data_IF_959437114589
#
_entry.id   IF_959437114589
#
_cell.length_a   1.000
_cell.length_b   1.000
_cell.length_c   1.000
_cell.angle_alpha   90.00
_cell.angle_beta   90.00
_cell.angle_gamma   90.00
#
_symmetry.space_group_name_H-M   'P 1'
#
loop_
_entity.id
_entity.type
_entity.pdbx_description
1 polymer ?
#
# COMPACT_ATOMS: atom_id res chain seq x y z
N UNK A 1 9.92 11.24 -67.88
CA UNK A 1 9.63 9.98 -66.66
C UNK A 1 9.25 10.03 -65.98
N UNK A 2 8.18 10.46 -65.08
CA UNK A 2 7.08 11.19 -63.96
C UNK A 2 8.12 11.81 -62.97
N UNK A 3 7.36 12.87 -62.45
CA UNK A 3 7.69 13.74 -61.45
C UNK A 3 7.64 13.54 -59.86
N UNK A 4 7.86 14.60 -58.78
CA UNK A 4 7.61 13.95 -57.67
C UNK A 4 6.29 14.45 -56.78
N UNK A 5 5.98 13.38 -56.47
CA UNK A 5 4.93 13.90 -55.21
C UNK A 5 5.18 14.11 -53.78
N UNK A 6 4.30 15.10 -53.39
CA UNK A 6 4.56 15.67 -52.22
C UNK A 6 4.08 14.16 -50.60
N UNK A 7 4.85 14.47 -49.73
CA UNK A 7 4.01 13.86 -48.62
C UNK A 7 3.84 14.67 -47.55
N UNK A 8 2.79 15.15 -47.28
CA UNK A 8 2.23 15.87 -46.02
C UNK A 8 2.65 15.74 -44.58
N UNK A 9 3.31 16.51 -43.84
CA UNK A 9 3.37 16.76 -42.67
C UNK A 9 1.68 16.15 -41.93
N UNK A 10 1.91 14.91 -41.74
CA UNK A 10 0.64 14.64 -40.53
C UNK A 10 1.71 14.14 -38.99
N UNK A 11 1.03 16.13 -38.18
CA UNK A 11 1.06 15.94 -36.80
C UNK A 11 0.54 14.65 -36.12
N UNK A 12 1.56 13.86 -35.87
CA UNK A 12 0.83 12.22 -34.77
C UNK A 12 1.17 13.45 -33.76
N UNK A 13 -0.24 14.09 -33.08
CA UNK A 13 -0.57 14.10 -31.80
C UNK A 13 -0.20 12.58 -30.87
N UNK A 14 0.77 13.15 -30.05
CA UNK A 14 1.18 12.28 -28.89
C UNK A 14 0.34 11.82 -27.82
N UNK A 15 -0.69 11.27 -27.88
CA UNK A 15 -1.75 11.04 -27.40
C UNK A 15 -1.30 10.29 -25.77
N UNK A 16 -1.23 10.93 -24.84
CA UNK A 16 -0.34 10.16 -23.17
C UNK A 16 -1.94 9.38 -22.95
N UNK A 17 -1.68 8.04 -22.77
CA UNK A 17 -2.90 7.13 -21.77
C UNK A 17 -2.92 7.70 -20.25
N UNK A 18 -3.99 8.15 -19.94
CA UNK A 18 -4.50 8.40 -18.63
C UNK A 18 -4.46 7.07 -17.59
N UNK A 19 -3.73 6.87 -16.99
CA UNK A 19 -3.70 5.75 -15.59
C UNK A 19 -5.12 5.91 -14.48
N UNK A 20 -6.34 5.03 -15.20
CA UNK A 20 -7.06 4.71 -13.95
C UNK A 20 -6.66 3.86 -12.88
N UNK A 21 -7.00 4.60 -11.57
CA UNK A 21 -6.21 3.65 -10.68
C UNK A 21 -7.10 2.98 -9.67
N UNK A 22 -7.38 1.56 -9.40
CA UNK A 22 -8.06 0.65 -8.44
C UNK A 22 -9.40 1.23 -7.89
N UNK A 23 -9.45 2.75 -7.26
CA UNK A 23 -10.99 3.11 -6.37
C UNK A 23 -11.86 3.39 -7.22
N UNK A 24 -11.76 3.37 -8.48
CA UNK A 24 -13.47 4.23 -9.34
C UNK A 24 -14.67 2.86 -9.90
N UNK A 25 -13.48 1.55 -10.17
CA UNK A 25 -14.08 0.16 -10.53
C UNK A 25 -14.76 -0.24 -9.08
N UNK A 26 -13.94 -0.63 -8.38
CA UNK A 26 -14.53 -1.22 -7.25
C UNK A 26 -15.79 -0.51 -6.71
N UNK A 27 -15.63 0.55 -6.65
CA UNK A 27 -16.75 1.36 -5.85
C UNK A 27 -18.21 1.03 -6.36
N UNK A 28 -18.55 1.17 -7.99
CA UNK A 28 -19.17 0.72 -8.63
C UNK A 28 -19.98 -0.84 -8.11
N UNK A 29 -18.84 -1.48 -7.66
CA UNK A 29 -19.48 -3.09 -7.86
C UNK A 29 -19.94 -3.22 -6.45
N UNK A 30 -19.63 -2.37 -5.65
CA UNK A 30 -20.75 -2.54 -4.12
C UNK A 30 -21.60 -1.98 -4.14
N UNK A 31 -22.26 -0.43 -4.86
CA UNK A 31 -23.31 -0.24 -5.03
C UNK A 31 -24.42 -1.29 -5.69
N UNK A 32 -24.03 -2.22 -6.19
CA UNK A 32 -25.24 -3.18 -7.10
C UNK A 32 -25.42 -4.04 -6.17
N UNK A 33 -24.86 -4.45 -4.84
CA UNK A 33 -25.30 -5.45 -4.05
C UNK A 33 -26.16 -4.40 -3.38
N UNK A 34 -26.33 -3.79 -3.23
CA UNK A 34 -27.46 -3.02 -2.03
C UNK A 34 -28.65 -2.85 -2.90
N UNK A 35 -29.01 -2.79 -4.16
CA UNK A 35 -30.32 -3.18 -5.30
C UNK A 35 -30.59 -3.97 -4.96
N UNK A 36 -30.43 -5.31 -4.94
CA UNK A 36 -30.71 -6.58 -4.80
C UNK A 36 -31.29 -7.38 -3.30
N UNK A 37 -31.06 -6.66 -2.80
CA UNK A 37 -32.17 -7.50 -1.43
C UNK A 37 -33.89 -6.90 -1.78
N UNK A 38 -34.63 -8.01 -1.39
CA UNK A 38 -36.32 -7.87 -1.51
C UNK A 38 -36.35 -7.18 -0.60
N UNK A 39 -37.11 -5.46 -0.53
CA UNK A 39 -38.18 -5.19 -0.21
C UNK A 39 -39.16 -6.04 0.81
N UNK A 40 -38.72 -6.58 1.87
CA UNK A 40 -40.02 -6.91 3.08
C UNK A 40 -40.37 -5.90 4.06
N UNK A 41 -41.45 -5.59 4.07
CA UNK A 41 -42.60 -5.24 4.96
C UNK A 41 -42.62 -3.64 4.98
N UNK A 42 -43.35 -3.06 4.45
CA UNK A 42 -43.66 -1.47 5.23
C UNK A 42 -44.62 -1.92 5.69
N UNK A 43 -44.66 -1.58 7.05
CA UNK A 43 -45.66 -0.77 7.55
C UNK A 43 -45.69 -0.70 9.54
N UNK A 44 -45.16 1.17 9.67
CA UNK A 44 -45.72 0.72 10.83
C UNK A 44 -44.55 0.67 12.20
N UNK A 45 -43.75 1.84 12.65
CA UNK A 45 -43.00 2.04 13.36
C UNK A 45 -42.96 3.61 13.68
N UNK A 46 -43.81 4.44 14.20
CA UNK A 46 -43.83 6.02 14.13
C UNK A 46 -42.99 6.32 15.58
N UNK A 47 -41.79 7.23 15.53
CA UNK A 47 -41.34 7.51 16.63
C UNK A 47 -39.67 7.12 17.55
N UNK A 48 -38.93 7.52 16.86
CA UNK A 48 -38.03 8.49 17.30
C UNK A 48 -37.08 9.23 16.22
N UNK A 49 -37.64 10.30 15.91
CA UNK A 49 -36.24 11.75 15.56
C UNK A 49 -34.98 11.70 16.22
N UNK A 50 -34.42 11.08 15.86
CA UNK A 50 -32.93 11.53 16.03
C UNK A 50 -32.56 12.56 15.00
N UNK A 51 -32.70 14.05 15.28
CA UNK A 51 -32.80 15.06 14.79
C UNK A 51 -31.33 15.02 14.33
N UNK A 52 -31.01 16.11 12.73
CA UNK A 52 -29.75 16.04 12.85
C UNK A 52 -28.76 16.87 13.39
N UNK A 53 -27.48 16.47 13.54
CA UNK A 53 -26.57 17.25 14.47
C UNK A 53 -25.40 16.97 13.96
N UNK A 54 -25.54 17.66 12.40
CA UNK A 54 -24.15 17.27 11.31
C UNK A 54 -23.06 18.53 11.98
N UNK A 55 -22.28 18.17 12.63
CA UNK A 55 -21.69 18.67 13.23
C UNK A 55 -20.05 18.77 13.11
N UNK A 56 -19.51 20.13 13.37
CA UNK A 56 -18.11 20.07 12.60
C UNK A 56 -17.11 19.18 13.18
N UNK A 57 -18.02 18.12 14.66
CA UNK A 57 -17.24 16.65 15.09
C UNK A 57 -16.75 15.98 14.05
N UNK A 58 -18.16 16.07 12.51
CA UNK A 58 -17.43 14.86 12.22
C UNK A 58 -16.71 15.33 11.08
N UNK A 59 -16.23 16.52 10.40
CA UNK A 59 -15.55 16.90 9.59
C UNK A 59 -14.38 16.63 10.50
N UNK A 60 -13.74 17.00 11.75
CA UNK A 60 -12.38 16.60 12.62
C UNK A 60 -12.09 15.28 12.49
N UNK A 61 -13.49 14.33 12.92
CA UNK A 61 -12.98 12.97 12.43
C UNK A 61 -12.61 12.61 10.79
N UNK A 62 -12.78 12.92 9.92
CA UNK A 62 -12.97 13.01 8.46
C UNK A 62 -11.32 13.16 8.47
N UNK A 63 -11.08 14.32 9.01
CA UNK A 63 -9.50 15.35 8.91
C UNK A 63 -8.75 14.21 10.21
N UNK A 64 -9.02 13.44 11.04
CA UNK A 64 -8.12 13.13 11.60
C UNK A 64 -8.22 11.35 10.75
N UNK A 65 -9.69 10.45 10.29
CA UNK A 65 -8.89 9.62 8.68
C UNK A 65 -8.15 10.07 7.85
N UNK A 66 -8.43 11.10 7.26
CA UNK A 66 -7.16 11.84 6.03
C UNK A 66 -5.60 11.70 6.62
N UNK A 67 -5.84 12.50 7.74
CA UNK A 67 -4.25 13.01 8.68
C UNK A 67 -3.52 11.57 8.88
N UNK A 68 -4.39 10.97 9.50
CA UNK A 68 -3.54 9.50 9.64
C UNK A 68 -3.18 8.56 8.30
N UNK A 69 -4.16 8.73 7.36
CA UNK A 69 -4.04 8.14 5.64
C UNK A 69 -2.63 8.72 5.43
N UNK A 70 -2.56 9.95 5.20
CA UNK A 70 -1.38 10.78 4.78
C UNK A 70 -0.05 10.40 5.07
N UNK A 71 -0.03 10.27 6.92
CA UNK A 71 1.02 10.00 7.55
C UNK A 71 1.40 8.55 7.51
N UNK A 72 0.76 7.40 6.84
CA UNK A 72 0.97 5.95 7.16
C UNK A 72 1.16 6.25 5.19
N UNK A 73 0.75 6.64 4.26
CA UNK A 73 1.28 6.01 2.35
C UNK A 73 2.20 6.98 2.61
N UNK A 74 2.56 8.76 3.25
CA UNK A 74 3.81 9.29 2.75
C UNK A 74 4.94 8.11 3.76
N UNK A 75 4.90 7.64 4.87
CA UNK A 75 5.91 6.62 5.10
C UNK A 75 6.22 5.29 4.69
N UNK A 76 5.19 5.25 4.02
CA UNK A 76 4.87 3.46 3.07
C UNK A 76 5.97 3.99 1.94
N UNK A 77 5.78 4.95 1.30
CA UNK A 77 6.14 5.45 0.13
C UNK A 77 7.36 5.90 0.50
N UNK A 78 7.84 6.89 1.50
CA UNK A 78 9.33 7.34 1.96
C UNK A 78 10.34 5.74 2.27
N UNK A 79 9.50 4.99 2.37
CA UNK A 79 10.52 3.22 2.98
C UNK A 79 10.74 3.12 1.80
N UNK A 80 9.74 2.61 1.26
CA UNK A 80 9.55 1.80 -0.26
C UNK A 80 11.10 2.45 -1.35
N UNK A 81 11.06 3.57 -1.30
CA UNK A 81 12.31 4.20 -1.77
C UNK A 81 13.39 4.82 -1.16
N UNK A 82 13.24 4.55 0.04
CA UNK A 82 14.56 4.96 0.81
C UNK A 82 15.35 3.21 1.11
N UNK A 83 14.34 2.15 0.89
CA UNK A 83 15.02 0.81 0.91
C UNK A 83 15.43 0.45 -0.26
N UNK A 84 15.13 0.66 -1.76
CA UNK A 84 15.72 0.76 -2.54
C UNK A 84 17.24 1.57 -2.82
N UNK A 85 17.03 2.04 -2.47
CA UNK A 85 18.26 3.69 -2.71
C UNK A 85 19.51 2.86 -1.76
N UNK A 86 19.23 2.71 -0.35
CA UNK A 86 20.11 2.52 0.68
C UNK A 86 20.77 0.55 0.13
N UNK A 87 19.94 -0.03 -0.48
CA UNK A 87 20.50 -1.36 -0.89
C UNK A 87 21.42 -0.75 -2.06
N UNK A 88 21.07 -0.07 -2.97
CA UNK A 88 21.99 -0.23 -4.45
C UNK A 88 23.47 0.91 -3.54
N UNK A 89 23.13 1.50 -2.88
CA UNK A 89 24.57 2.15 -2.47
C UNK A 89 25.55 1.68 -1.45
N UNK A 90 24.77 0.08 -1.28
CA UNK A 90 25.38 -0.74 -0.18
C UNK A 90 25.96 -1.97 -1.64
N UNK A 91 25.62 -2.26 -2.21
CA UNK A 91 25.88 -3.21 -3.62
C UNK A 91 25.88 -2.65 -4.65
N UNK A 92 26.72 -1.79 -5.24
CA UNK A 92 27.18 -1.06 -6.08
C UNK A 92 27.05 -1.88 -7.65
N UNK A 93 27.42 -2.96 -7.75
CA UNK A 93 27.33 -3.75 -9.17
C UNK A 93 26.04 -4.32 -8.90
N UNK A 94 25.41 -4.32 -8.29
CA UNK A 94 24.36 -5.80 -8.27
C UNK A 94 22.77 -5.29 -8.12
N UNK A 95 21.84 -5.23 -8.88
CA UNK A 95 20.08 -4.54 -8.26
C UNK A 95 19.38 -5.72 -7.84
N UNK A 96 20.22 -6.78 -7.65
CA UNK A 96 19.62 -8.29 -7.06
C UNK A 96 19.08 -8.15 -6.05
N UNK A 97 19.96 -7.49 -4.87
CA UNK A 97 19.25 -6.97 -3.39
C UNK A 97 18.13 -6.48 -3.15
N UNK A 98 17.75 -5.40 -3.74
CA UNK A 98 16.70 -4.28 -3.93
C UNK A 98 15.83 -5.14 -4.81
N UNK A 99 15.90 -6.01 -6.03
CA UNK A 99 15.09 -6.89 -6.33
C UNK A 99 14.32 -8.00 -6.02
N UNK A 100 15.14 -8.31 -4.64
CA UNK A 100 14.53 -9.70 -3.96
C UNK A 100 13.93 -8.69 -2.97
N UNK A 101 14.25 -7.97 -2.54
CA UNK A 101 13.29 -6.95 -1.34
C UNK A 101 11.83 -6.31 -2.27
N UNK A 102 12.09 -5.97 -3.58
CA UNK A 102 11.11 -5.60 -3.74
C UNK A 102 9.78 -7.09 -4.47
N UNK A 103 10.22 -8.14 -4.66
CA UNK A 103 10.08 -9.29 -5.08
C UNK A 103 9.03 -9.85 -3.98
N UNK A 104 9.97 -10.63 -3.33
CA UNK A 104 9.16 -10.78 -2.11
C UNK A 104 8.09 -10.16 -1.26
N UNK A 105 8.40 -9.01 -1.07
CA UNK A 105 7.56 -7.69 -0.46
C UNK A 105 6.26 -8.02 -1.33
N UNK A 106 5.86 -8.19 -1.83
CA UNK A 106 4.75 -8.20 -3.26
C UNK A 106 4.16 -9.27 -3.82
N UNK A 107 5.12 -10.78 -3.45
CA UNK A 107 4.39 -11.90 -3.25
C UNK A 107 4.10 -12.35 -2.22
N UNK A 108 4.72 -11.89 -1.16
CA UNK A 108 3.86 -12.21 0.34
C UNK A 108 2.81 -11.70 0.62
N UNK A 109 2.80 -10.25 -0.13
CA UNK A 109 1.38 -9.64 0.02
C UNK A 109 0.11 -10.11 -0.87
N UNK A 110 0.73 -10.99 -1.66
CA UNK A 110 -0.14 -11.32 -3.24
C UNK A 110 -0.64 -12.89 -2.01
N UNK A 111 0.03 -13.93 -1.52
CA UNK A 111 -0.11 -15.23 -1.50
C UNK A 111 -0.86 -14.78 -0.33
N UNK A 112 -0.49 -13.51 0.70
CA UNK A 112 -1.59 -13.78 2.22
C UNK A 112 -2.82 -12.82 2.00
N UNK A 113 -3.02 -12.30 1.07
CA UNK A 113 -3.65 -11.38 0.68
C UNK A 113 -5.04 -11.88 1.13
N UNK A 114 -5.33 -13.42 0.96
CA UNK A 114 -6.83 -13.98 1.81
C UNK A 114 -6.50 -14.14 3.28
N UNK A 115 -5.61 -14.75 3.22
CA UNK A 115 -5.49 -14.44 5.23
C UNK A 115 -5.56 -13.34 5.59
N UNK A 116 -5.02 -12.42 5.44
CA UNK A 116 -5.30 -10.77 5.76
C UNK A 116 -7.00 -10.74 5.90
N UNK A 117 -7.35 -10.59 4.53
CA UNK A 117 -8.88 -10.25 4.48
C UNK A 117 -9.46 -11.33 5.45
N UNK A 118 -9.71 -12.55 5.58
CA UNK A 118 -10.24 -13.58 6.91
C UNK A 118 -9.53 -12.90 8.17
N UNK A 119 -8.56 -12.51 8.47
CA UNK A 119 -8.28 -11.40 9.67
C UNK A 119 -9.06 -10.57 10.35
N UNK A 120 -9.41 -9.34 8.77
CA UNK A 120 -10.12 -7.98 8.84
C UNK A 120 -11.52 -8.55 9.31
N UNK A 121 -12.06 -9.55 9.22
CA UNK A 121 -13.54 -10.33 9.13
C UNK A 121 -13.72 -10.48 10.56
N UNK A 122 -12.33 -11.14 11.34
CA UNK A 122 -12.45 -11.79 12.29
C UNK A 122 -12.30 -11.14 13.54
N UNK A 123 -11.31 -10.42 13.28
CA UNK A 123 -10.19 -9.39 14.53
C UNK A 123 -11.62 -8.28 14.74
N UNK A 124 -11.84 -7.62 15.97
CA UNK A 124 -12.48 -6.21 15.97
C UNK A 124 -11.45 -5.21 15.49
N UNK A 125 -12.45 -4.32 14.63
CA UNK A 125 -11.70 -3.25 13.65
C UNK A 125 -10.79 -2.44 14.48
N UNK A 126 -10.87 -1.86 15.69
CA UNK A 126 -10.15 -1.62 15.98
C UNK A 126 -8.46 -1.67 16.77
N UNK A 127 -8.83 -3.08 17.14
CA UNK A 127 -7.65 -3.71 17.50
C UNK A 127 -6.91 -4.43 16.00
N UNK A 128 -7.61 -4.51 15.02
CA UNK A 128 -6.93 -4.91 13.90
C UNK A 128 -5.82 -3.51 13.70
N UNK A 129 -6.68 -2.30 13.17
CA UNK A 129 -6.14 -1.16 12.88
C UNK A 129 -4.75 -0.99 13.59
N UNK A 130 -4.82 -1.15 14.82
CA UNK A 130 -3.51 -0.85 15.99
C UNK A 130 -2.35 -1.99 15.88
N UNK A 131 -2.90 -3.19 15.37
CA UNK A 131 -2.08 -4.08 15.37
C UNK A 131 -1.25 -4.08 14.01
N UNK A 132 -1.78 -3.69 12.99
CA UNK A 132 -1.10 -3.52 11.41
C UNK A 132 -0.33 -2.11 12.08
N UNK A 133 -0.64 -0.96 12.30
CA UNK A 133 0.17 0.45 12.70
C UNK A 133 1.32 -0.03 13.14
N UNK A 134 1.01 -1.24 15.02
CA UNK A 134 1.99 -1.58 15.51
C UNK A 134 3.30 -1.63 14.78
N UNK A 135 2.67 -3.37 14.06
CA UNK A 135 3.51 -3.95 12.96
C UNK A 135 4.01 -3.47 11.88
N UNK A 136 4.13 -2.28 11.36
CA UNK A 136 4.03 -1.81 10.47
C UNK A 136 5.47 -0.67 10.72
N UNK A 137 5.12 0.09 11.74
CA UNK A 137 6.24 1.24 12.12
C UNK A 137 7.50 0.23 13.24
N UNK A 138 7.09 -0.79 13.38
CA UNK A 138 7.86 -1.81 14.00
C UNK A 138 8.63 -2.70 13.06
N UNK A 139 8.12 -2.77 12.34
CA UNK A 139 9.12 -3.65 10.99
C UNK A 139 9.95 -2.50 10.49
N UNK A 140 9.28 -1.17 10.21
CA UNK A 140 10.14 0.29 9.65
C UNK A 140 10.96 0.33 10.57
N UNK A 141 11.11 0.83 11.42
CA UNK A 141 12.04 0.81 12.74
C UNK A 141 13.27 -0.36 12.78
N UNK A 142 12.94 -1.33 12.99
CA UNK A 142 13.61 -2.29 12.85
C UNK A 142 14.71 -2.32 11.75
N UNK A 143 14.13 -2.31 9.99
CA UNK A 143 15.23 -1.75 8.86
C UNK A 143 16.13 -1.44 8.83
N UNK A 144 15.33 0.10 9.65
CA UNK A 144 16.12 1.48 9.36
C UNK A 144 16.96 1.31 10.41
N UNK A 145 16.45 0.53 11.64
CA UNK A 145 17.97 0.38 13.00
C UNK A 145 19.11 -0.65 12.25
N UNK A 146 18.21 -1.45 11.24
CA UNK A 146 19.43 -2.50 10.68
C UNK A 146 20.11 -1.62 9.52
N UNK A 147 19.98 -0.58 8.82
CA UNK A 147 20.67 -0.10 8.21
C UNK A 147 21.54 1.01 8.88
N UNK A 148 21.24 1.78 9.82
CA UNK A 148 22.04 1.90 11.32
C UNK A 148 22.94 1.37 11.81
N UNK A 149 22.72 0.48 12.25
CA UNK A 149 22.81 -0.40 13.41
C UNK A 149 23.69 -1.64 13.49
N UNK A 150 24.50 -1.62 12.47
CA UNK A 150 25.53 -2.26 12.58
C UNK A 150 26.67 -2.02 13.77
N UNK A 151 26.35 -1.36 14.52
CA UNK A 151 27.37 -0.85 15.56
C UNK A 151 27.03 -1.77 17.09
N UNK A 152 25.13 -1.93 17.07
CA UNK A 152 24.79 -2.60 18.51
C UNK A 152 24.93 -4.00 18.58
N UNK A 153 24.94 -4.60 17.36
CA UNK A 153 24.86 -6.10 17.69
C UNK A 153 26.40 -6.52 17.53
N UNK A 154 27.64 -5.45 17.69
CA UNK A 154 28.97 -5.96 17.68
C UNK A 154 29.54 -5.01 18.35
N UNK A 155 28.89 -4.63 19.78
CA UNK A 155 29.42 -4.00 20.73
C UNK A 155 30.38 -4.32 21.90
N UNK A 156 30.10 -6.38 21.63
CA UNK A 156 31.29 -6.68 22.47
C UNK A 156 32.63 -7.16 21.89
N UNK A 157 32.90 -6.97 20.46
CA UNK A 157 33.83 -7.57 19.83
C UNK A 157 34.86 -6.24 19.24
N UNK A 158 34.88 -4.75 19.12
CA UNK A 158 35.51 -4.05 17.98
C UNK A 158 35.60 -2.47 18.76
N UNK A 159 36.91 -1.81 19.43
CA UNK A 159 36.99 -0.28 19.74
C UNK A 159 36.46 0.21 18.45
N UNK A 160 35.60 0.86 18.65
CA UNK A 160 35.55 2.03 17.81
C UNK A 160 36.26 3.36 17.11
N UNK A 161 37.04 3.12 16.18
CA UNK A 161 37.98 4.53 15.67
C UNK A 161 37.32 4.93 14.32
N UNK A 162 36.83 6.18 14.15
CA UNK A 162 36.51 6.62 12.58
C UNK A 162 34.88 6.26 12.28
N UNK A 163 34.21 7.29 12.41
CA UNK A 163 33.17 7.93 11.94
C UNK A 163 32.49 7.46 10.91
N UNK A 164 32.19 6.39 10.33
CA UNK A 164 31.10 5.81 9.52
C UNK A 164 30.54 4.85 9.65
N UNK A 165 29.05 5.52 9.81
CA UNK A 165 28.14 4.49 10.34
C UNK A 165 26.76 4.64 9.50
N UNK A 166 26.69 3.56 8.41
CA UNK A 166 25.76 3.17 7.97
C UNK A 166 25.87 1.27 7.58
N UNK A 167 27.47 1.38 7.07
CA UNK A 167 27.93 0.12 7.16
C UNK A 167 29.23 0.06 7.05
N UNK A 168 29.81 1.35 8.45
CA UNK A 168 31.36 1.49 8.24
C UNK A 168 32.28 0.70 8.61
N UNK A 169 32.08 -0.59 8.55
CA UNK A 169 32.99 -1.77 8.37
C UNK A 169 32.91 -2.80 7.16
N UNK A 170 31.39 -2.78 6.71
CA UNK A 170 30.82 -3.90 6.01
C UNK A 170 30.94 -3.13 4.78
N UNK A 171 30.73 -2.17 4.15
CA UNK A 171 30.36 -1.71 2.92
C UNK A 171 31.66 -1.87 2.05
N UNK A 172 32.97 -1.79 1.99
CA UNK A 172 33.67 -2.10 1.47
C UNK A 172 34.00 -3.97 1.08
N UNK A 173 33.42 -4.27 2.05
CA UNK A 173 33.45 -6.18 1.86
C UNK A 173 31.83 -6.25 1.74
N UNK A 174 30.92 -5.77 1.89
CA UNK A 174 29.53 -6.09 1.54
C UNK A 174 29.22 -6.75 -0.12
N UNK A 175 29.67 -6.30 -0.90
CA UNK A 175 29.97 -6.69 -2.70
C UNK A 175 30.79 -7.67 -2.53
N UNK A 176 32.34 -8.10 -1.82
CA UNK A 176 33.29 -9.13 -1.84
C UNK A 176 32.32 -10.08 -1.35
N UNK A 177 31.53 -9.72 -0.48
CA UNK A 177 31.01 -10.74 0.60
C UNK A 177 29.98 -11.43 -0.48
N UNK A 178 29.22 -10.52 -0.91
CA UNK A 178 28.14 -10.85 -1.71
C UNK A 178 28.38 -11.97 -2.77
N UNK A 179 29.43 -11.97 -3.73
CA UNK A 179 30.23 -13.06 -4.47
C UNK A 179 31.08 -13.54 -3.85
N UNK A 180 31.29 -14.11 -2.75
CA UNK A 180 31.55 -15.09 -1.69
C UNK A 180 33.38 -15.32 -2.14
N UNK A 181 33.96 -13.97 -2.25
CA UNK A 181 35.64 -13.49 -1.92
C UNK A 181 35.92 -13.17 -0.54
N UNK A 182 34.95 -12.90 0.46
CA UNK A 182 35.26 -12.64 2.05
C UNK A 182 35.39 -13.57 2.87
N UNK A 183 35.95 -13.24 4.08
CA UNK A 183 36.19 -14.07 5.02
C UNK A 183 34.36 -14.56 5.31
N UNK A 184 34.56 -15.82 5.64
CA UNK A 184 33.14 -16.86 6.03
C UNK A 184 32.65 -15.83 6.67
N UNK A 185 32.85 -15.28 7.67
CA UNK A 185 31.88 -14.70 8.72
C UNK A 185 31.57 -13.36 8.14
N UNK A 186 32.30 -12.34 7.27
CA UNK A 186 31.68 -11.42 6.69
C UNK A 186 30.47 -11.87 5.68
N UNK A 187 30.75 -13.08 5.11
CA UNK A 187 29.88 -13.91 3.98
C UNK A 187 28.74 -13.82 4.69
N UNK A 188 28.88 -14.83 6.19
CA UNK A 188 27.24 -15.08 6.75
C UNK A 188 26.33 -13.76 7.50
N UNK A 189 27.73 -12.73 8.05
CA UNK A 189 27.12 -11.60 8.26
C UNK A 189 26.16 -10.51 7.10
N UNK A 190 26.85 -10.73 6.17
CA UNK A 190 26.12 -9.82 4.81
C UNK A 190 24.87 -10.84 4.58
N UNK A 191 25.01 -12.09 4.40
CA UNK A 191 23.54 -12.98 3.95
C UNK A 191 22.52 -12.53 5.00
N UNK A 192 22.59 -12.77 6.19
CA UNK A 192 22.00 -12.59 7.63
C UNK A 192 21.05 -10.96 7.46
N UNK A 193 21.98 -10.86 7.26
CA UNK A 193 21.11 -8.77 7.19
C UNK A 193 20.54 -8.93 6.30
N UNK A 194 21.18 -9.08 4.82
CA UNK A 194 19.72 -8.89 3.55
C UNK A 194 18.62 -9.76 4.02
N UNK A 195 18.71 -10.99 4.31
CA UNK A 195 17.94 -11.80 4.82
C UNK A 195 16.90 -11.28 5.62
N UNK A 196 16.95 -10.79 7.14
CA UNK A 196 16.31 -10.14 7.92
C UNK A 196 15.58 -8.82 7.35
N UNK A 197 16.05 -8.19 6.32
CA UNK A 197 15.59 -6.84 5.39
C UNK A 197 15.08 -7.43 4.73
N UNK A 198 14.78 -8.54 3.61
CA UNK A 198 14.16 -9.06 3.41
C UNK A 198 12.43 -9.59 4.01
N UNK A 199 12.85 -10.49 4.90
CA UNK A 199 11.88 -10.65 5.86
C UNK A 199 11.01 -9.52 6.33
N UNK A 200 11.92 -8.47 6.86
CA UNK A 200 11.03 -6.99 7.92
C UNK A 200 10.67 -6.83 6.18
N UNK A 201 10.90 -6.21 5.28
CA UNK A 201 10.20 -5.97 4.30
C UNK A 201 9.07 -6.46 3.51
N UNK A 202 9.08 -8.02 3.88
CA UNK A 202 7.93 -8.66 3.80
C UNK A 202 6.47 -8.53 4.59
N UNK A 203 7.06 -8.81 5.68
CA UNK A 203 6.43 -8.57 7.08
C UNK A 203 5.90 -7.38 6.81
N UNK A 204 6.33 -5.98 6.61
CA UNK A 204 6.03 -4.76 6.07
C UNK A 204 4.55 -4.43 4.69
N UNK A 205 5.27 -5.56 3.70
CA UNK A 205 4.26 -5.25 2.93
C UNK A 205 2.52 -5.86 2.93
N UNK A 206 2.72 -6.91 4.44
CA UNK A 206 1.84 -7.80 4.57
C UNK A 206 0.89 -6.84 5.58
N UNK A 207 1.48 -5.83 6.53
CA UNK A 207 0.75 -4.96 7.19
C UNK A 207 0.32 -3.83 6.63
N UNK A 208 1.10 -3.23 5.32
CA UNK A 208 0.75 -2.60 4.61
C UNK A 208 -0.76 -3.02 3.98
N UNK A 209 -0.78 -3.97 3.41
CA UNK A 209 -1.82 -5.04 2.71
C UNK A 209 -3.13 -4.85 3.60
N UNK A 210 -2.92 -5.37 4.95
CA UNK A 210 -3.90 -4.99 6.06
C UNK A 210 -4.45 -3.75 6.48
N UNK A 211 -3.53 -3.02 6.44
CA UNK A 211 -3.98 -1.14 6.22
C UNK A 211 -4.93 -0.92 5.43
N UNK A 212 -4.42 -1.28 4.23
CA UNK A 212 -5.81 -1.11 2.93
C UNK A 212 -6.81 -1.64 3.01
N UNK A 213 -6.82 -2.90 3.28
CA UNK A 213 -8.31 -3.77 3.09
C UNK A 213 -9.02 -3.13 4.54
N UNK A 214 -8.08 -2.82 5.69
CA UNK A 214 -9.01 -2.55 7.04
C UNK A 214 -9.55 -0.64 6.97
N UNK A 215 -8.72 -0.46 6.21
CA UNK A 215 -8.69 1.62 6.52
C UNK A 215 -9.48 1.74 5.07
N UNK A 216 -8.93 1.52 3.97
CA UNK A 216 -9.63 2.39 2.81
C UNK A 216 -10.89 1.36 2.39
N UNK A 217 -10.81 -0.19 2.59
CA UNK A 217 -12.01 -0.91 1.93
C UNK A 217 -13.10 -1.42 3.00
N UNK A 218 -12.62 -0.92 4.39
CA UNK A 218 -13.59 -1.50 5.18
C UNK A 218 -13.82 -0.26 6.24
N UNK A 219 -13.17 0.47 6.55
CA UNK A 219 -14.07 1.82 7.29
C UNK A 219 -14.46 2.66 6.47
N UNK A 220 -13.95 3.27 5.40
CA UNK A 220 -14.10 4.47 4.62
C UNK A 220 -15.72 3.82 4.02
N UNK A 221 -15.96 2.49 3.52
CA UNK A 221 -17.46 2.41 3.26
C UNK A 221 -18.35 2.23 3.86
N UNK A 222 -17.67 1.69 5.73
CA UNK A 222 -18.52 1.73 6.57
C UNK A 222 -19.19 3.18 7.21
N UNK A 223 -17.93 4.01 6.98
CA UNK A 223 -18.36 5.30 7.28
C UNK A 223 -19.43 6.17 6.61
N UNK A 224 -19.35 5.58 5.38
CA UNK A 224 -19.99 6.61 4.33
C UNK A 224 -21.42 6.05 4.12
N UNK A 225 -21.86 4.28 4.55
CA UNK A 225 -22.92 4.48 4.78
C UNK A 225 -24.25 4.65 3.85
N UNK A 226 -25.10 4.11 3.23
CA UNK A 226 -26.16 4.84 2.55
C UNK A 226 -26.17 6.29 1.67
N UNK A 227 -24.84 6.19 2.08
CA UNK A 227 -24.72 7.93 0.85
C UNK A 227 -22.98 8.02 -0.26
N UNK A 228 -23.76 7.12 -1.39
CA UNK A 228 -22.81 7.03 -2.40
C UNK A 228 -21.86 8.61 -2.62
N UNK A 229 -22.63 9.61 -2.53
CA UNK A 229 -21.41 10.85 -2.52
C UNK A 229 -20.51 10.70 -2.02
N UNK A 230 -20.73 10.54 -0.37
CA UNK A 230 -19.57 10.76 0.65
C UNK A 230 -18.68 9.74 -0.11
N UNK A 231 -19.03 8.51 -0.01
CA UNK A 231 -17.70 7.70 -0.40
C UNK A 231 -17.25 8.17 -1.81
N UNK A 232 -18.08 8.39 -2.82
CA UNK A 232 -17.01 9.09 -3.66
C UNK A 232 -15.62 10.11 -3.06
N UNK A 233 -16.35 10.84 -2.47
CA UNK A 233 -15.65 11.83 -2.06
C UNK A 233 -14.51 11.59 -0.98
N UNK A 234 -14.67 10.61 0.34
CA UNK A 234 -14.01 9.95 0.68
C UNK A 234 -12.38 9.22 0.23
N UNK A 235 -12.97 8.39 -0.90
CA UNK A 235 -12.18 7.31 -1.98
C UNK A 235 -11.34 8.72 -2.69
N UNK A 236 -12.15 9.65 -3.20
CA UNK A 236 -11.21 11.00 -3.94
C UNK A 236 -10.32 11.50 -3.29
N UNK A 237 -10.41 11.80 -2.31
CA UNK A 237 -9.15 12.13 -0.93
C UNK A 237 -8.22 11.42 -0.22
N UNK A 238 -8.59 10.14 -0.54
CA UNK A 238 -7.13 9.32 -0.39
C UNK A 238 -6.58 9.07 -1.40
N UNK A 239 -7.52 8.64 -2.52
CA UNK A 239 -6.88 8.21 -3.79
C UNK A 239 -6.15 9.70 -4.13
N UNK A 240 -6.16 10.95 -4.05
CA UNK A 240 -5.10 12.22 -4.22
C UNK A 240 -3.76 11.91 -3.24
N UNK A 241 -4.32 11.81 -1.80
CA UNK A 241 -3.20 11.33 -0.98
C UNK A 241 -1.79 10.49 -1.26
N UNK A 242 -2.41 9.32 -1.57
CA UNK A 242 -1.75 8.25 -2.57
C UNK A 242 -0.83 8.72 -3.59
N UNK A 243 -2.03 9.41 -4.06
CA UNK A 243 -0.58 10.01 -5.46
C UNK A 243 0.29 11.34 -5.25
N UNK A 244 -0.18 11.76 -4.62
CA UNK A 244 0.69 13.41 -3.89
C UNK A 244 2.20 12.19 -3.16
N UNK A 245 1.62 11.80 -2.36
CA UNK A 245 2.68 10.83 -1.19
C UNK A 245 3.66 10.31 -2.12
N UNK A 246 3.51 9.30 -3.51
CA UNK A 246 4.16 8.89 -4.45
C UNK A 246 5.22 10.03 -5.05
N UNK A 247 4.62 10.85 -5.11
CA UNK A 247 5.51 11.94 -5.37
C UNK A 247 6.53 12.37 -4.76
N UNK A 248 6.03 12.96 -3.69
CA UNK A 248 6.63 14.01 -2.62
C UNK A 248 7.57 13.04 -1.71
N UNK A 249 7.10 12.27 -0.86
CA UNK A 249 8.01 10.90 -0.28
C UNK A 249 9.54 10.47 -0.94
N UNK A 250 10.04 10.59 -2.34
CA UNK A 250 10.95 10.37 -3.01
C UNK A 250 11.55 11.35 -3.09
N UNK A 251 11.22 12.51 -3.08
CA UNK A 251 11.80 14.18 -3.39
C UNK A 251 11.98 14.61 -1.93
N UNK A 252 11.35 13.90 -0.88
CA UNK A 252 11.89 14.29 0.46
C UNK A 252 13.11 13.49 0.93
N UNK A 253 13.41 12.18 0.62
CA UNK A 253 14.08 11.41 0.85
C UNK A 253 15.59 11.42 -0.12
N UNK A 254 15.37 11.88 -1.21
CA UNK A 254 16.20 12.43 -2.09
C UNK A 254 17.05 13.65 -1.43
N UNK A 255 16.29 14.90 -0.75
CA UNK A 255 16.85 16.22 -0.51
C UNK A 255 18.26 15.78 0.57
N UNK A 256 16.84 15.02 1.43
CA UNK A 256 17.57 14.67 3.14
C UNK A 256 19.19 13.34 2.47
N UNK A 257 18.86 12.84 1.72
CA UNK A 257 20.18 12.21 1.27
C UNK A 257 21.32 13.06 0.66
N UNK A 258 20.85 13.84 -0.17
CA UNK A 258 22.10 14.90 -0.92
C UNK A 258 22.57 15.65 0.36
N UNK A 259 21.82 16.54 1.25
CA UNK A 259 21.83 17.42 1.97
C UNK A 259 23.04 16.83 2.80
N UNK A 260 22.48 15.67 3.35
CA UNK A 260 22.73 15.20 5.06
C UNK A 260 23.75 13.74 5.13
N UNK A 261 23.73 13.29 3.66
CA UNK A 261 24.16 12.06 3.35
C UNK A 261 23.55 10.90 3.66
N UNK A 262 23.67 9.75 3.70
CA UNK A 262 22.51 8.53 3.91
C UNK A 262 22.34 8.26 5.44
N UNK A 263 23.46 8.80 6.22
CA UNK A 263 23.20 8.42 7.42
C UNK A 263 22.31 9.23 8.28
N UNK A 264 22.37 10.61 8.17
CA UNK A 264 21.54 11.68 8.06
C UNK A 264 20.27 11.15 7.70
N UNK A 265 19.97 11.09 6.59
CA UNK A 265 18.62 10.67 5.93
C UNK A 265 18.60 9.16 7.03
N UNK A 266 19.19 8.29 7.20
CA UNK A 266 18.22 7.13 7.57
C UNK A 266 17.85 7.39 8.92
N UNK A 267 18.46 8.40 9.52
CA UNK A 267 18.57 8.51 11.02
C UNK A 267 17.14 9.74 11.26
N UNK A 268 16.56 10.11 10.57
CA UNK A 268 15.82 11.39 10.35
C UNK A 268 14.47 10.43 10.06
N UNK A 269 14.63 9.37 9.29
CA UNK A 269 13.30 8.69 8.86
C UNK A 269 13.13 7.68 9.98
N UNK A 270 13.89 7.10 10.64
CA UNK A 270 13.72 6.28 11.64
C UNK A 270 12.96 7.19 12.46
N UNK A 271 13.52 8.50 13.30
CA UNK A 271 12.90 9.19 13.98
C UNK A 271 11.61 9.84 13.41
N UNK A 272 11.49 9.98 12.29
CA UNK A 272 9.92 10.29 11.30
C UNK A 272 8.94 8.83 11.74
N UNK A 273 9.72 7.84 11.97
CA UNK A 273 8.77 7.13 12.02
C UNK A 273 8.35 6.86 13.09
N UNK A 274 9.24 6.67 14.12
CA UNK A 274 9.33 6.76 15.76
C UNK A 274 7.87 7.96 15.93
N UNK A 275 8.01 8.83 15.63
CA UNK A 275 7.13 10.06 16.22
C UNK A 275 5.88 9.81 15.43
N UNK A 276 5.57 9.46 14.04
CA UNK A 276 4.30 9.12 13.59
C UNK A 276 3.70 8.01 14.22
N UNK A 277 4.33 6.89 14.97
CA UNK A 277 3.66 6.06 15.48
C UNK A 277 2.74 6.55 16.86
N UNK A 278 3.33 7.26 17.47
CA UNK A 278 2.69 8.26 18.42
C UNK A 278 1.34 8.84 18.03
N UNK A 279 1.40 9.59 16.95
CA UNK A 279 0.37 10.25 16.06
C UNK A 279 -0.86 9.19 15.52
N UNK A 280 -0.16 8.85 14.96
CA UNK A 280 -1.43 7.65 14.42
C UNK A 280 -2.35 6.62 15.05
N UNK A 281 -2.19 6.29 15.77
CA UNK A 281 -2.26 5.89 17.29
C UNK A 281 -3.61 6.52 17.77
N UNK A 282 -2.95 7.93 18.07
CA UNK A 282 -4.18 8.93 18.51
C UNK A 282 -5.43 9.21 17.75
N UNK A 283 -4.50 9.52 16.12
CA UNK A 283 -6.17 9.67 15.24
C UNK A 283 -7.02 8.16 14.80
N UNK A 284 -6.17 7.65 14.96
CA UNK A 284 -7.37 5.83 15.16
C UNK A 284 -8.26 5.94 15.89
N UNK A 285 -7.55 6.37 17.18
CA UNK A 285 -8.58 5.89 18.30
C UNK A 285 -9.42 7.46 18.18
N UNK A 286 -9.64 8.49 18.37
CA UNK A 286 -10.57 9.98 17.62
C UNK A 286 -11.32 8.90 16.84
N UNK A 287 -11.19 8.45 15.64
CA UNK A 287 -11.90 8.18 14.70
C UNK A 287 -12.72 7.08 14.92
N UNK A 288 -12.20 5.73 15.92
CA UNK A 288 -13.20 5.18 15.75
C UNK A 288 -13.91 5.75 17.25
N UNK A 289 -13.76 6.46 17.89
CA UNK A 289 -14.73 6.68 18.91
C UNK A 289 -15.47 7.76 18.75
N UNK A 290 -15.21 8.40 17.45
CA UNK A 290 -16.03 9.88 16.87
C UNK A 290 -16.96 8.96 15.78
N UNK A 291 -16.49 7.68 15.08
CA UNK A 291 -17.91 7.13 14.06
C UNK A 291 -18.52 6.00 14.79
N UNK A 292 -19.51 6.12 15.78
CA UNK A 292 -19.90 4.52 16.50
C UNK A 292 -20.67 3.50 15.24
N UNK A 293 -20.55 3.85 13.97
CA UNK A 293 -20.85 2.84 13.06
C UNK A 293 -20.45 2.19 12.92
N UNK A 294 -19.20 2.30 13.29
CA UNK A 294 -18.01 0.99 13.38
C UNK A 294 -18.01 0.37 14.16
N UNK A 295 -18.48 0.28 15.16
CA UNK A 295 -18.58 -0.62 15.95
C UNK A 295 -20.14 -1.45 16.06
N UNK A 296 -20.88 -0.62 15.81
CA UNK A 296 -22.34 -0.91 15.33
C UNK A 296 -22.22 -2.12 14.01
N UNK A 297 -21.46 -1.78 12.92
CA UNK A 297 -21.02 -2.98 12.23
C UNK A 297 -20.07 -3.77 12.26
N UNK A 298 -19.75 -4.36 13.63
CA UNK A 298 -18.88 -5.06 14.02
C UNK A 298 -20.12 -5.89 15.45
N UNK A 299 -20.73 -4.94 16.35
CA UNK A 299 -22.14 -5.80 16.59
C UNK A 299 -22.72 -6.57 15.80
N UNK A 300 -23.39 -5.81 14.92
CA UNK A 300 -24.12 -6.89 13.69
C UNK A 300 -23.23 -8.13 13.05
N UNK A 301 -21.98 -8.10 12.16
CA UNK A 301 -20.88 -9.06 11.89
C UNK A 301 -21.14 -10.14 13.61
N UNK A 302 -21.34 -9.71 14.53
CA UNK A 302 -21.31 -10.67 15.55
C UNK A 302 -22.10 -11.32 15.97
N UNK A 303 -23.47 -10.87 16.20
CA UNK A 303 -24.98 -11.60 15.78
C UNK A 303 -25.09 -12.59 15.23
N UNK A 304 -24.51 -12.38 13.91
CA UNK A 304 -24.65 -13.24 12.70
C UNK A 304 -24.09 -14.22 12.86
N UNK A 305 -22.72 -14.35 13.58
CA UNK A 305 -21.99 -15.44 13.93
C UNK A 305 -22.06 -16.22 14.99
N UNK A 306 -23.18 -16.10 15.57
CA UNK A 306 -23.49 -16.67 17.24
C UNK A 306 -23.42 -18.18 16.22
N UNK A 307 -22.50 -19.18 16.51
CA UNK A 307 -22.74 -20.65 16.21
C UNK A 307 -24.56 -21.46 16.87
N UNK A 308 -24.56 -22.25 15.60
CA UNK A 308 -25.14 -23.61 16.18
C UNK A 308 -24.10 -24.25 17.00
N UNK A 309 -24.43 -25.03 18.09
CA UNK A 309 -24.18 -25.44 19.20
C UNK A 309 -22.58 -26.47 18.87
N UNK A 310 -21.86 -26.25 20.26
CA UNK A 310 -20.72 -26.13 19.99
C UNK A 310 -20.01 -27.87 19.76
N UNK A 311 -19.57 -27.93 18.51
CA UNK A 311 -18.87 -29.17 18.39
C UNK A 311 -18.01 -29.27 19.22
N UNK A 312 -18.09 -30.45 19.92
CA UNK A 312 -16.44 -31.02 21.38
C UNK A 312 -15.20 -30.44 21.10
N UNK A 313 -14.40 -29.92 21.95
CA UNK A 313 -13.21 -30.12 22.38
C UNK A 313 -12.30 -30.92 21.73
N UNK A 314 -11.45 -30.73 20.73
CA UNK A 314 -10.27 -31.58 20.09
C UNK A 314 -8.71 -30.77 21.00
N UNK A 315 -8.39 -30.98 21.96
CA UNK A 315 -7.27 -30.43 22.33
C UNK A 315 -5.57 -30.69 21.99
N UNK A 316 -5.83 -30.74 20.75
CA UNK A 316 -4.22 -30.92 20.15
C UNK A 316 -3.85 -30.19 19.31
N UNK A 317 -2.86 -29.38 19.95
CA UNK A 317 -2.51 -27.93 18.92
C UNK A 317 -2.27 -28.72 18.14
N UNK A 318 -2.79 -27.47 16.96
CA UNK A 318 -2.89 -28.39 15.63
C UNK A 318 -1.58 -28.39 14.85
N UNK A 319 -1.41 -29.15 14.74
CA UNK A 319 0.02 -28.73 13.70
C UNK A 319 -0.35 -28.22 12.49
N UNK A 320 1.02 -27.27 12.65
CA UNK A 320 0.72 -26.42 11.61
C UNK A 320 0.88 -26.33 10.24
N UNK A 321 1.33 -28.00 9.32
CA UNK A 321 0.54 -28.48 8.40
C UNK A 321 -0.66 -28.88 8.07
N UNK A 322 -1.41 -29.29 9.38
CA UNK A 322 -2.87 -29.59 9.01
C UNK A 322 -3.30 -28.06 9.07
N UNK A 323 -3.25 -26.80 9.31
CA UNK A 323 -3.55 -25.64 9.32
C UNK A 323 -3.38 -25.11 7.95
N UNK A 324 -2.01 -25.30 7.81
CA UNK A 324 -1.69 -25.20 6.55
C UNK A 324 -2.77 -25.95 4.95
N UNK A 325 -3.33 -27.01 5.63
CA UNK A 325 -3.66 -27.72 4.37
C UNK A 325 -5.74 -27.38 4.30
N UNK A 326 -5.92 -26.35 5.76
CA UNK A 326 -6.95 -26.35 5.96
C UNK A 326 -7.49 -24.72 5.22
N UNK A 327 -6.17 -23.89 5.38
CA UNK A 327 -6.70 -22.81 4.56
C UNK A 327 -6.05 -22.57 3.13
N UNK A 328 -5.64 -23.44 2.74
CA UNK A 328 -5.58 -23.70 1.26
C UNK A 328 -6.81 -24.38 0.92
N UNK A 329 -7.51 -25.36 1.27
CA UNK A 329 -8.62 -25.59 1.46
C UNK A 329 -9.85 -24.42 1.09
N UNK A 330 -9.66 -23.63 1.53
CA UNK A 330 -10.64 -22.66 2.01
C UNK A 330 -10.02 -21.41 0.98
N UNK A 331 -8.90 -21.29 0.69
CA UNK A 331 -8.42 -20.14 -0.51
C UNK A 331 -8.73 -20.42 -1.63
N UNK A 332 -8.79 -22.46 -1.45
CA UNK A 332 -9.28 -22.24 -3.06
C UNK A 332 -10.94 -22.64 -3.26
N UNK A 333 -11.87 -22.67 -2.14
CA UNK A 333 -12.91 -22.15 -2.10
C UNK A 333 -13.38 -20.94 -2.39
N UNK A 334 -12.82 -20.01 -1.75
CA UNK A 334 -13.11 -18.65 -1.92
C UNK A 334 -12.38 -18.12 -3.18
N UNK A 335 -11.04 -18.10 -4.13
CA UNK A 335 -10.94 -18.12 -5.50
C UNK A 335 -12.14 -18.85 -6.63
N UNK A 336 -12.68 -20.05 -6.53
CA UNK A 336 -13.74 -20.69 -6.77
C UNK A 336 -14.84 -19.92 -6.86
N UNK A 337 -15.36 -19.85 -6.04
CA UNK A 337 -16.36 -18.43 -5.85
C UNK A 337 -15.88 -17.27 -6.40
N UNK A 338 -15.04 -16.44 -5.98
CA UNK A 338 -14.37 -15.58 -6.94
C UNK A 338 -15.05 -15.62 -8.37
N UNK A 339 -14.32 -16.72 -9.12
CA UNK A 339 -14.35 -16.70 -10.43
C UNK A 339 -15.67 -16.94 -10.91
N UNK A 340 -16.75 -17.04 -9.89
CA UNK A 340 -18.31 -17.16 -10.48
C UNK A 340 -18.91 -15.99 -10.40
N UNK A 341 -18.43 -14.55 -9.09
CA UNK A 341 -19.03 -13.30 -9.71
C UNK A 341 -19.12 -12.89 -10.76
N UNK A 342 -20.22 -12.16 -10.77
CA UNK A 342 -20.14 -10.89 -12.56
C UNK A 342 -19.32 -10.43 -12.69
N UNK A 343 -18.46 -9.99 -11.36
CA UNK A 343 -17.47 -8.74 -11.28
C UNK A 343 -16.01 -9.37 -11.91
N UNK A 344 -16.02 -10.66 -12.10
CA UNK A 344 -14.66 -11.32 -12.32
C UNK A 344 -13.71 -10.88 -13.24
N UNK A 345 -14.66 -10.93 -14.90
CA UNK A 345 -14.12 -10.23 -15.66
C UNK A 345 -13.61 -8.53 -15.89
N UNK A 346 -14.20 -8.01 -14.96
CA UNK A 346 -13.83 -6.66 -14.23
C UNK A 346 -12.83 -6.78 -13.83
N UNK A 347 -12.46 -7.43 -12.47
CA UNK A 347 -11.67 -7.76 -11.92
C UNK A 347 -10.35 -8.49 -12.41
N UNK A 348 -10.28 -9.13 -14.03
CA UNK A 348 -8.91 -9.41 -14.94
C UNK A 348 -8.81 -8.23 -15.59
N UNK A 349 -9.55 -7.35 -16.46
CA UNK A 349 -9.37 -6.29 -17.17
C UNK A 349 -8.42 -5.50 -16.15
N UNK A 350 -8.55 -5.15 -14.94
CA UNK A 350 -7.95 -4.26 -14.10
C UNK A 350 -6.50 -4.76 -13.67
N UNK A 351 -6.51 -5.74 -13.39
CA UNK A 351 -4.75 -6.88 -13.79
C UNK A 351 -4.75 -6.62 -14.50
N UNK A 352 -4.87 -6.80 -15.71
CA UNK A 352 -4.34 -6.81 -17.47
C UNK A 352 -3.88 -5.18 -17.24
N UNK A 353 -4.13 -3.94 -17.09
CA UNK A 353 -4.32 -2.97 -17.03
C UNK A 353 -2.85 -2.52 -15.93
N UNK A 354 -2.86 -3.13 -14.77
CA UNK A 354 -1.72 -3.19 -14.15
C UNK A 354 -0.13 -3.89 -14.72
N UNK A 355 -0.33 -4.68 -15.84
CA UNK A 355 1.06 -5.56 -16.46
C UNK A 355 1.38 -4.62 -17.36
N UNK A 356 1.65 -3.40 -17.17
CA UNK A 356 2.19 -2.05 -18.06
C UNK A 356 3.88 -2.00 -17.61
N UNK A 357 4.42 -1.87 -18.16
CA UNK A 357 6.29 -1.43 -17.58
C UNK A 357 6.16 -0.23 -18.46
N UNK A 358 5.36 0.40 -19.09
CA UNK A 358 5.64 2.13 -19.08
C UNK A 358 5.44 2.83 -18.34
N UNK A 359 4.87 2.62 -17.30
CA UNK A 359 4.55 3.76 -15.98
C UNK A 359 5.84 4.00 -15.59
N UNK A 360 6.05 5.19 -15.53
CA UNK A 360 7.66 5.94 -15.07
C UNK A 360 7.76 5.84 -13.44
N UNK A 361 7.98 4.19 -13.15
CA UNK A 361 7.98 3.32 -11.77
C UNK A 361 9.26 3.07 -12.04
N UNK A 362 10.39 2.09 -11.21
CA UNK A 362 11.63 2.13 -11.09
C UNK A 362 12.19 1.36 -12.20
N UNK A 363 11.37 0.46 -12.55
CA UNK A 363 12.36 -0.59 -13.30
C UNK A 363 12.41 -0.13 -14.66
N UNK A 364 11.03 0.96 -15.60
CA UNK A 364 11.22 1.97 -16.31
C UNK A 364 12.50 2.63 -16.51
N UNK A 365 12.16 3.50 -15.24
CA UNK A 365 13.48 4.64 -14.79
C UNK A 365 14.95 3.79 -14.73
N UNK A 366 15.45 3.13 -14.12
CA UNK A 366 16.30 1.86 -14.29
C UNK A 366 16.71 1.52 -16.20
N UNK A 367 15.74 1.46 -16.47
CA UNK A 367 16.14 0.76 -18.14
C UNK A 367 16.58 2.19 -18.70
N UNK A 368 15.21 3.43 -18.95
CA UNK A 368 15.68 4.16 -19.86
C UNK A 368 17.35 5.02 -19.44
N UNK A 369 17.61 4.99 -18.21
CA UNK A 369 18.84 5.44 -17.54
C UNK A 369 19.92 4.80 -17.83
N UNK A 370 19.26 3.77 -17.82
CA UNK A 370 20.65 2.28 -17.80
C UNK A 370 21.06 2.11 -19.55
N UNK A 371 19.78 1.86 -20.37
CA UNK A 371 19.96 1.83 -21.65
C UNK A 371 19.95 2.83 -22.69
N UNK A 372 19.41 4.10 -22.23
CA UNK A 372 19.33 5.33 -23.48
C UNK A 372 19.99 6.47 -22.62
N UNK A 373 20.10 6.62 -21.46
CA UNK A 373 21.74 7.60 -20.67
C UNK A 373 20.49 8.92 -20.95
N UNK A 374 19.10 8.62 -20.42
CA UNK A 374 18.10 9.97 -20.19
C UNK A 374 18.73 10.99 -19.07
N UNK A 375 18.32 12.14 -19.07
CA UNK A 375 19.07 13.24 -18.20
C UNK A 375 18.05 12.89 -16.90
N UNK A 376 18.44 13.02 -15.45
CA UNK A 376 17.56 12.64 -14.52
C UNK A 376 16.90 14.06 -14.48
N UNK A 377 16.88 15.70 -14.62
CA UNK A 377 16.05 16.21 -14.86
C UNK A 377 14.85 15.88 -15.46
N UNK A 378 14.42 15.12 -16.56
CA UNK A 378 13.83 15.07 -18.12
C UNK A 378 12.99 13.89 -17.09
N UNK A 379 13.53 12.95 -16.46
CA UNK A 379 12.99 11.82 -15.80
C UNK A 379 11.75 12.10 -14.81
N UNK A 380 12.24 13.14 -13.81
CA UNK A 380 11.81 14.04 -12.78
C UNK A 380 10.86 14.30 -13.26
N UNK A 381 10.75 15.56 -14.71
CA UNK A 381 9.59 15.94 -15.52
C UNK A 381 8.93 15.24 -15.69
N UNK A 382 8.97 14.12 -16.49
CA UNK A 382 7.82 13.15 -17.00
C UNK A 382 7.32 12.67 -15.91
N UNK A 383 7.99 12.11 -14.36
CA UNK A 383 7.17 11.57 -13.17
C UNK A 383 6.14 12.42 -12.46
N UNK A 384 6.65 13.59 -12.84
CA UNK A 384 5.67 14.60 -12.11
C UNK A 384 4.55 14.82 -13.24
N UNK A 385 4.73 15.03 -14.55
CA UNK A 385 3.50 14.85 -15.60
C UNK A 385 2.37 13.94 -15.09
N UNK A 386 2.81 12.66 -15.04
CA UNK A 386 2.32 11.26 -14.29
C UNK A 386 1.61 11.54 -13.10
N UNK A 387 2.19 12.33 -11.95
CA UNK A 387 1.01 12.74 -11.01
C UNK A 387 0.14 13.56 -11.15
N UNK A 388 0.79 14.64 -12.29
CA UNK A 388 -0.52 15.56 -12.53
C UNK A 388 -1.42 15.01 -13.67
N UNK A 389 -1.22 14.33 -14.57
CA UNK A 389 -2.29 13.74 -15.03
C UNK A 389 -3.25 12.16 -14.25
N UNK A 390 -2.78 11.87 -13.00
CA UNK A 390 -3.56 11.24 -12.55
C UNK A 390 -4.24 11.70 -11.56
N UNK A 391 -3.72 12.91 -11.14
CA UNK A 391 -4.68 14.36 -10.13
C UNK A 391 -5.45 14.22 -11.08
N UNK A 392 -5.65 14.78 -12.37
CA UNK A 392 -6.59 15.32 -13.16
C UNK A 392 -7.85 14.43 -13.25
N UNK A 393 -7.63 12.77 -13.72
CA UNK A 393 -8.17 11.75 -13.50
C UNK A 393 -9.15 11.71 -12.18
N UNK A 394 -8.62 12.13 -11.09
CA UNK A 394 -9.53 12.63 -9.54
C UNK A 394 -10.51 13.19 -9.56
N UNK A 395 -10.59 14.04 -10.62
CA UNK A 395 -11.48 15.18 -10.99
C UNK A 395 -12.09 15.13 -11.43
N UNK A 396 -11.57 14.08 -12.98
CA UNK A 396 -12.52 14.06 -14.37
C UNK A 396 -13.13 13.10 -13.82
N UNK A 397 -13.55 11.87 -13.09
CA UNK A 397 -14.23 10.47 -12.80
C UNK A 397 -15.48 11.23 -11.59
N UNK A 398 -15.63 12.06 -10.37
CA UNK A 398 -16.54 12.08 -9.97
C UNK A 398 -17.96 12.81 -10.65
N UNK A 399 -17.21 13.47 -11.78
CA UNK A 399 -17.87 14.29 -13.02
C UNK A 399 -18.77 13.56 -13.56
N UNK A 400 -17.79 12.55 -14.23
CA UNK A 400 -18.16 11.60 -15.64
C UNK A 400 -19.02 10.83 -14.75
N UNK A 401 -19.00 10.44 -13.31
CA UNK A 401 -19.97 9.16 -12.93
C UNK A 401 -21.23 10.45 -12.36
N UNK A 402 -21.48 11.55 -11.98
CA UNK A 402 -22.78 12.07 -11.72
C UNK A 402 -23.24 12.43 -13.26
N UNK A 403 -22.52 12.49 -14.30
CA UNK A 403 -23.05 12.37 -15.56
C UNK A 403 -23.60 11.60 -16.69
N UNK A 404 -23.00 10.64 -16.47
CA UNK A 404 -23.33 9.43 -17.43
C UNK A 404 -22.99 8.15 -16.76
N UNK A 405 -23.32 7.66 -15.19
CA UNK A 405 -23.49 7.13 -14.70
C UNK A 405 -21.89 6.47 -14.65
N UNK A 406 -21.74 5.44 -13.90
CA UNK A 406 -20.57 4.71 -12.99
C UNK A 406 -20.03 3.29 -14.08
N UNK A 407 -20.81 2.58 -15.08
CA UNK A 407 -20.36 2.09 -15.99
C UNK A 407 -20.15 2.65 -17.30
N UNK A 408 -20.95 3.55 -17.66
CA UNK A 408 -20.16 3.85 -19.19
C UNK A 408 -19.17 4.90 -18.59
N UNK A 409 -19.28 5.77 -17.46
CA UNK A 409 -17.80 6.33 -17.26
C UNK A 409 -16.14 5.49 -17.46
N UNK A 410 -16.52 4.22 -16.66
CA UNK A 410 -15.40 3.41 -16.35
C UNK A 410 -15.01 2.47 -17.76
N UNK A 411 -16.44 2.22 -19.00
CA UNK A 411 -15.93 1.61 -20.46
C UNK A 411 -15.60 3.30 -21.14
N UNK A 412 -15.67 4.22 -21.02
CA UNK A 412 -14.58 5.67 -21.40
C UNK A 412 -13.71 6.07 -21.07
N UNK A 413 -12.93 5.20 -19.76
CA UNK A 413 -11.81 5.16 -19.16
C UNK A 413 -11.18 4.42 -19.69
N UNK A 414 -10.86 3.14 -20.22
CA UNK A 414 -10.06 1.90 -20.62
C UNK A 414 -10.59 2.11 -22.59
N UNK A 415 -9.50 3.11 -22.45
CA UNK A 415 -8.88 2.95 -23.95
C UNK A 415 -7.65 2.58 -24.19
#
# INVERSE_FOLDING_TARGET
MYAPMSESRRSASVEVPAQIEFDEVEMGLLTDQEEERPLIGSEGDEGLGGKGVATDTDKWAVACLLLQHVSSTFTAACYDFASFLFLIEVFKDTLVPASLVGLFTKLTGLLLSGYVGGLVDRVRRLRLVRLAIGAEKSFKLANYSLFLGTKLVLHGCVKADDGSVLFGPLRPYAQAAFHGDASPLIVGATWTILVLTVAFSSLLGLANTAMTVAIERDWVITIARNDPPALTKLNTNIRRIDLLSKLIAPLFVSVLSTFGGYIFATTILLLWVAATCAAEYFWVEVVYRRFPVLAEGEEAKALTRLPAAPTSSDSRLPSMWSQAGKWWKRERGDWAEFVRLPIFASSISIAVIYLTTLSYDGTFIAYIKAARGWDDAFIALMRGLCVVTGLIGTWVMPRLETSIGLERAGAWSIW
#
